data_IF_366237957562
#
_entry.id   IF_366237957562
#
_cell.length_a   1.000
_cell.length_b   1.000
_cell.length_c   1.000
_cell.angle_alpha   90.00
_cell.angle_beta   90.00
_cell.angle_gamma   90.00
#
_symmetry.space_group_name_H-M   'P 1'
#
loop_
_entity.id
_entity.type
_entity.pdbx_description
1 polymer ?
#
# COMPACT_ATOMS: atom_id res chain seq x y z
N UNK A 1 -9.35 -1.06 1.66
CA UNK A 1 -10.00 -1.10 -0.22
C UNK A 1 -10.88 -0.21 -0.02
N UNK A 2 -12.15 -0.06 0.88
CA UNK A 2 -13.40 0.67 0.26
C UNK A 2 -13.50 2.39 1.04
N UNK A 3 -12.16 2.73 1.84
CA UNK A 3 -12.04 3.80 2.16
C UNK A 3 -11.19 4.99 0.91
N UNK A 4 -10.94 4.53 -0.13
CA UNK A 4 -11.10 5.35 -1.13
C UNK A 4 -11.90 5.41 -2.28
N UNK A 5 -12.86 4.99 -2.14
CA UNK A 5 -14.61 4.98 -3.14
C UNK A 5 -13.98 4.38 -4.33
N UNK A 6 -12.92 3.45 -4.52
CA UNK A 6 -12.58 3.15 -5.91
C UNK A 6 -13.25 1.75 -6.32
N UNK A 7 -14.59 1.19 -5.74
CA UNK A 7 -15.58 0.71 -5.98
C UNK A 7 -16.65 1.18 -7.37
N UNK A 8 -16.22 2.66 -7.76
CA UNK A 8 -16.98 3.50 -8.49
C UNK A 8 -16.44 3.23 -9.82
N UNK A 9 -15.07 2.85 -10.02
CA UNK A 9 -14.52 2.42 -11.11
C UNK A 9 -15.16 1.70 -11.95
N UNK A 10 -16.10 0.60 -11.51
CA UNK A 10 -16.70 -0.44 -12.68
C UNK A 10 -18.10 0.52 -12.84
N UNK A 11 -18.88 1.58 -12.73
CA UNK A 11 -19.18 2.19 -13.58
C UNK A 11 -18.55 2.96 -14.71
N UNK A 12 -17.38 2.79 -14.91
CA UNK A 12 -16.63 3.53 -16.01
C UNK A 12 -16.78 2.47 -17.24
N UNK A 13 -17.05 1.41 -16.18
CA UNK A 13 -17.80 0.30 -17.68
C UNK A 13 -19.18 0.75 -18.73
N UNK A 14 -19.71 1.58 -18.15
CA UNK A 14 -21.30 1.84 -18.65
C UNK A 14 -20.95 2.79 -19.99
N UNK A 15 -20.49 3.66 -20.02
CA UNK A 15 -19.38 4.51 -21.25
C UNK A 15 -18.84 3.87 -22.47
N UNK A 16 -18.08 2.90 -21.91
CA UNK A 16 -17.35 1.92 -22.90
C UNK A 16 -18.63 0.73 -23.45
N UNK A 17 -19.45 0.73 -22.67
CA UNK A 17 -20.40 -0.61 -23.28
C UNK A 17 -21.79 0.24 -24.23
N UNK A 18 -21.80 1.53 -23.37
CA UNK A 18 -22.27 2.53 -24.59
C UNK A 18 -21.67 2.33 -25.65
N UNK A 19 -20.82 3.21 -25.69
CA UNK A 19 -20.11 3.45 -26.92
C UNK A 19 -19.79 1.77 -27.89
N UNK A 20 -19.60 0.46 -27.26
CA UNK A 20 -19.95 -0.57 -28.29
C UNK A 20 -20.87 -0.90 -28.88
N UNK A 21 -22.04 -0.86 -27.92
CA UNK A 21 -23.92 -1.16 -28.37
C UNK A 21 -24.30 -0.02 -29.51
N UNK A 22 -23.76 0.68 -29.74
CA UNK A 22 -23.60 1.54 -30.81
C UNK A 22 -22.99 1.49 -32.25
N UNK A 23 -22.15 0.24 -32.08
CA UNK A 23 -21.09 0.08 -33.07
C UNK A 23 -21.78 -1.28 -33.47
N UNK A 24 -22.11 -1.82 -32.54
CA UNK A 24 -22.99 -3.46 -32.64
C UNK A 24 -24.16 -3.43 -32.10
N UNK A 25 -25.18 -3.05 -32.70
CA UNK A 25 -26.21 -3.49 -32.46
C UNK A 25 -26.55 -5.10 -31.81
N UNK A 26 -27.61 -4.93 -31.04
CA UNK A 26 -27.83 -6.41 -30.92
C UNK A 26 -26.36 -7.65 -30.32
N UNK A 27 -25.47 -7.43 -29.83
CA UNK A 27 -24.30 -7.47 -29.36
C UNK A 27 -24.11 -7.59 -27.89
N UNK A 28 -23.39 -8.47 -27.44
CA UNK A 28 -23.51 -8.70 -25.51
C UNK A 28 -23.70 -6.77 -25.03
N UNK A 29 -22.74 -6.14 -25.50
CA UNK A 29 -22.58 -4.72 -25.18
C UNK A 29 -24.14 -4.00 -25.29
N UNK A 30 -25.14 -3.96 -25.69
CA UNK A 30 -26.30 -4.10 -26.23
C UNK A 30 -27.93 -4.73 -25.16
N UNK A 31 -27.04 -5.48 -24.08
CA UNK A 31 -28.01 -6.68 -23.32
C UNK A 31 -27.53 -5.63 -21.72
N UNK A 32 -26.22 -5.41 -21.70
CA UNK A 32 -25.63 -4.71 -20.72
C UNK A 32 -26.63 -2.94 -20.81
N UNK A 33 -27.16 -2.74 -21.43
CA UNK A 33 -27.82 -1.33 -21.37
C UNK A 33 -29.20 -1.37 -21.60
N UNK A 34 -29.86 -2.41 -21.16
CA UNK A 34 -31.22 -2.97 -21.36
C UNK A 34 -31.51 -1.86 -19.81
N UNK A 35 -32.46 -1.09 -19.68
CA UNK A 35 -32.94 -0.39 -18.05
C UNK A 35 -33.46 -1.35 -17.05
N UNK A 36 -33.68 -2.99 -16.86
CA UNK A 36 -33.24 -3.79 -16.10
C UNK A 36 -32.10 -3.91 -15.44
N UNK A 37 -30.87 -4.64 -16.69
CA UNK A 37 -29.34 -4.35 -16.41
C UNK A 37 -28.71 -3.23 -15.75
N UNK A 38 -29.39 -2.12 -16.04
CA UNK A 38 -28.56 -0.61 -15.62
C UNK A 38 -29.27 -0.23 -13.83
N UNK A 39 -30.55 -1.07 -13.92
CA UNK A 39 -31.17 -0.85 -12.62
C UNK A 39 -30.84 -1.89 -11.64
N UNK A 40 -30.56 -3.01 -11.69
CA UNK A 40 -29.80 -4.27 -11.40
C UNK A 40 -28.24 -3.79 -11.21
N UNK A 41 -27.32 -3.04 -11.76
CA UNK A 41 -26.03 -2.41 -11.61
C UNK A 41 -26.03 -1.25 -10.39
N UNK A 42 -27.42 -0.58 -10.21
CA UNK A 42 -27.43 0.27 -9.96
C UNK A 42 -27.67 0.07 -8.51
N UNK A 43 -28.71 -0.89 -8.21
CA UNK A 43 -29.16 -1.71 -6.71
C UNK A 43 -27.79 -2.02 -6.87
N UNK A 44 -27.33 -3.29 -6.81
CA UNK A 44 -26.49 -3.63 -6.62
C UNK A 44 -24.86 -2.97 -6.32
N UNK A 45 -24.79 -1.92 -7.08
CA UNK A 45 -23.93 -0.70 -6.41
C UNK A 45 -23.81 -0.36 -5.29
N UNK A 46 -25.40 0.56 -4.90
CA UNK A 46 -25.89 0.71 -3.66
C UNK A 46 -26.04 0.13 -2.37
N UNK A 47 -26.45 -1.35 -2.83
CA UNK A 47 -26.50 -2.38 -1.57
C UNK A 47 -25.23 -2.61 -0.87
N UNK A 48 -23.95 -2.89 -2.11
CA UNK A 48 -22.48 -2.99 -1.54
C UNK A 48 -22.26 -1.77 -0.55
N UNK A 49 -22.75 -0.79 -1.11
CA UNK A 49 -22.16 0.92 -0.44
C UNK A 49 -22.69 0.68 1.33
N UNK A 50 -24.11 -0.02 0.57
CA UNK A 50 -24.64 0.20 2.14
C UNK A 50 -24.73 -0.76 3.17
N UNK A 51 -23.98 -1.90 2.60
CA UNK A 51 -23.53 -2.90 3.82
C UNK A 51 -22.72 -2.60 4.51
N UNK A 52 -21.91 -1.40 4.25
CA UNK A 52 -20.54 -0.82 5.31
C UNK A 52 -21.16 0.59 5.15
N UNK A 53 -21.91 1.23 4.97
CA UNK A 53 -21.79 2.70 5.01
C UNK A 53 -23.00 2.83 5.97
N UNK A 54 -24.40 2.25 5.93
CA UNK A 54 -25.51 2.11 7.28
C UNK A 54 -25.27 1.63 8.53
N UNK A 55 -24.21 0.71 8.99
CA UNK A 55 -24.07 0.30 10.19
C UNK A 55 -22.60 1.51 10.44
N UNK A 56 -21.80 2.04 9.67
CA UNK A 56 -20.75 2.79 10.62
C UNK A 56 -22.00 4.18 11.05
N UNK A 57 -22.72 4.89 9.56
CA UNK A 57 -23.68 5.96 10.10
C UNK A 57 -24.54 5.61 11.60
N UNK A 58 -25.09 4.54 11.74
CA UNK A 58 -26.24 3.88 12.64
C UNK A 58 -24.99 3.62 13.99
N UNK A 59 -23.76 3.65 14.04
CA UNK A 59 -22.94 3.63 15.38
C UNK A 59 -22.66 4.82 15.32
N UNK A 60 -22.40 5.45 14.40
CA UNK A 60 -21.97 7.11 14.94
C UNK A 60 -22.99 7.66 15.75
N UNK A 61 -24.06 7.26 15.50
CA UNK A 61 -25.60 8.53 15.60
C UNK A 61 -25.84 7.84 17.19
N UNK A 62 -25.30 6.38 17.17
CA UNK A 62 -25.83 6.01 18.80
C UNK A 62 -24.99 6.36 19.47
N UNK A 63 -24.14 6.51 19.28
CA UNK A 63 -22.63 6.75 20.41
C UNK A 63 -22.69 7.94 20.22
N UNK A 64 -22.82 9.05 19.46
CA UNK A 64 -22.88 10.94 19.77
C UNK A 64 -21.74 11.39 19.82
N UNK A 65 -20.35 10.62 19.85
CA UNK A 65 -19.21 11.66 20.28
C UNK A 65 -18.42 12.03 19.01
N UNK A 66 -18.04 13.10 19.10
CA UNK A 66 -17.38 14.12 18.65
C UNK A 66 -16.39 13.30 17.36
N UNK A 67 -15.82 12.32 18.11
CA UNK A 67 -14.81 12.09 17.20
C UNK A 67 -15.11 10.89 16.15
N UNK A 68 -15.88 10.41 16.64
CA UNK A 68 -16.49 9.30 15.76
C UNK A 68 -17.45 10.41 14.36
N UNK A 69 -17.92 11.56 14.84
CA UNK A 69 -18.44 12.20 13.74
C UNK A 69 -17.35 12.61 13.17
N UNK A 70 -16.45 13.02 13.56
CA UNK A 70 -15.14 13.81 12.88
C UNK A 70 -14.23 12.69 12.28
N UNK A 71 -14.25 11.64 12.28
CA UNK A 71 -13.80 10.22 11.92
C UNK A 71 -15.13 9.67 10.43
N UNK A 72 -16.08 10.00 10.51
CA UNK A 72 -17.05 9.83 9.70
C UNK A 72 -16.98 10.66 8.11
N UNK A 73 -16.70 12.16 8.75
CA UNK A 73 -16.68 13.31 7.63
C UNK A 73 -14.91 13.20 7.07
N UNK A 74 -14.78 12.71 8.03
CA UNK A 74 -12.88 12.24 7.16
C UNK A 74 -13.54 11.34 6.10
N UNK A 75 -13.60 10.13 6.38
CA UNK A 75 -13.50 9.18 5.34
C UNK A 75 -14.79 9.38 4.01
N UNK A 76 -15.78 10.35 4.57
CA UNK A 76 -16.97 10.75 3.36
C UNK A 76 -16.18 11.71 2.50
N UNK A 77 -16.18 12.14 3.48
CA UNK A 77 -16.09 13.84 2.93
C UNK A 77 -13.93 14.12 2.18
N UNK A 78 -13.00 14.00 3.48
CA UNK A 78 -11.45 14.23 2.89
C UNK A 78 -11.04 12.78 2.40
N UNK A 79 -10.97 11.96 2.59
CA UNK A 79 -11.02 10.36 1.81
C UNK A 79 -11.30 10.14 0.37
N UNK A 80 -12.71 10.89 0.17
CA UNK A 80 -13.85 10.63 -1.42
C UNK A 80 -13.13 11.42 -1.67
N UNK A 81 -13.14 13.02 -1.76
CA UNK A 81 -13.75 14.18 -2.78
C UNK A 81 -12.51 15.27 -2.69
N UNK A 82 -11.94 15.64 -1.14
CA UNK A 82 -10.58 16.44 -1.15
C UNK A 82 -9.25 15.69 -1.78
N UNK A 83 -9.24 14.46 -1.62
CA UNK A 83 -8.13 13.65 -2.38
C UNK A 83 -8.19 13.48 -3.61
N UNK A 84 -8.97 13.50 -4.36
CA UNK A 84 -9.07 13.88 -6.01
C UNK A 84 -8.76 15.37 -6.55
N UNK A 85 -9.71 15.81 -5.90
CA UNK A 85 -9.32 17.72 -6.30
C UNK A 85 -8.45 18.52 -5.77
N UNK A 86 -8.08 18.14 -4.30
CA UNK A 86 -6.91 19.22 -3.88
C UNK A 86 -5.70 17.83 -2.79
N UNK A 87 -5.58 17.06 -3.40
CA UNK A 87 -3.95 16.85 -3.31
C UNK A 87 -2.96 17.42 -2.82
N UNK A 88 -2.31 17.46 -1.69
CA UNK A 88 -1.37 17.87 -1.12
C UNK A 88 -0.37 16.84 -0.85
N UNK A 89 0.13 15.56 -1.21
CA UNK A 89 0.99 14.89 -1.84
C UNK A 89 0.78 13.85 -3.15
N UNK A 90 1.79 13.54 -3.07
CA UNK A 90 2.37 13.06 -4.25
C UNK A 90 1.92 13.27 -5.36
N UNK A 91 1.69 14.97 -5.65
CA UNK A 91 1.97 15.64 -6.81
C UNK A 91 2.41 15.08 -8.02
N UNK A 92 2.09 14.71 -9.39
CA UNK A 92 2.98 14.27 -10.13
C UNK A 92 1.64 14.72 -11.43
N UNK A 93 2.94 14.77 -12.55
CA UNK A 93 2.23 15.08 -14.40
C UNK A 93 1.04 13.93 -14.20
N UNK A 94 -0.06 14.65 -15.52
CA UNK A 94 -1.04 13.77 -16.58
C UNK A 94 -0.34 12.10 -17.06
N UNK A 95 0.93 12.57 -17.40
CA UNK A 95 1.49 11.56 -18.21
C UNK A 95 2.44 10.30 -17.06
N UNK A 96 2.23 10.89 -15.76
CA UNK A 96 2.87 9.68 -14.96
C UNK A 96 2.78 8.01 -15.15
N UNK A 97 1.46 7.63 -15.37
CA UNK A 97 0.93 6.16 -15.37
C UNK A 97 1.72 5.90 -16.81
N UNK A 98 1.42 6.55 -17.89
CA UNK A 98 2.06 6.61 -19.36
C UNK A 98 3.77 6.20 -19.35
N UNK A 99 4.51 6.71 -18.69
CA UNK A 99 5.86 7.17 -19.03
C UNK A 99 6.68 6.58 -17.51
N UNK A 100 5.84 6.46 -15.79
CA UNK A 100 6.79 5.62 -14.98
C UNK A 100 6.68 4.61 -14.32
N UNK A 101 4.97 4.37 -14.68
CA UNK A 101 4.30 3.28 -14.25
C UNK A 101 4.29 2.25 -15.29
N UNK A 102 3.39 2.47 -16.24
CA UNK A 102 3.10 1.27 -16.98
C UNK A 102 4.24 0.56 -18.32
N UNK A 103 4.95 1.26 -18.34
CA UNK A 103 6.31 0.87 -18.96
C UNK A 103 7.07 -0.17 -17.93
N UNK A 104 7.28 0.25 -16.59
CA UNK A 104 8.03 -0.59 -16.27
C UNK A 104 7.51 -1.96 -15.09
N UNK A 105 6.03 -0.96 -14.22
CA UNK A 105 5.50 -2.00 -13.64
C UNK A 105 4.40 -3.14 -13.79
N UNK A 106 4.15 -2.87 -15.17
CA UNK A 106 3.49 -3.22 -16.14
C UNK A 106 3.43 -4.56 -17.25
N UNK A 107 4.80 -4.81 -16.61
CA UNK A 107 6.18 -5.90 -17.65
C UNK A 107 5.46 -7.66 -16.97
N UNK A 108 5.43 -8.60 -18.01
CA UNK A 108 5.74 -8.13 -19.88
C UNK A 108 4.58 -7.81 -20.34
N UNK A 109 3.16 -7.57 -19.60
CA UNK A 109 2.57 -7.11 -20.32
C UNK A 109 2.73 -5.62 -20.99
N UNK A 110 3.14 -4.68 -20.86
CA UNK A 110 3.04 -3.52 -21.55
C UNK A 110 4.34 -3.47 -22.59
N UNK A 111 4.80 -4.12 -22.71
CA UNK A 111 6.01 -4.84 -23.75
C UNK A 111 5.58 -5.51 -24.69
N UNK A 112 4.67 -6.49 -24.14
CA UNK A 112 3.53 -7.37 -25.02
C UNK A 112 2.88 -6.10 -25.73
N UNK A 113 2.17 -5.40 -26.02
CA UNK A 113 1.25 -4.69 -26.39
C UNK A 113 1.81 -4.19 -27.78
N UNK A 114 3.49 -4.25 -27.85
CA UNK A 114 4.19 -4.10 -29.30
C UNK A 114 3.30 -5.41 -30.52
N UNK A 115 3.09 -6.82 -29.63
CA UNK A 115 2.40 -7.75 -30.46
C UNK A 115 0.97 -7.82 -30.74
N UNK A 116 0.22 -7.02 -29.74
CA UNK A 116 -0.90 -6.67 -29.42
C UNK A 116 -1.51 -6.10 -30.40
N UNK A 117 -0.57 -5.13 -30.55
CA UNK A 117 -1.21 -3.79 -31.46
C UNK A 117 -2.36 -4.41 -32.48
N UNK A 118 -1.58 -5.26 -33.47
CA UNK A 118 -2.60 -5.85 -34.51
C UNK A 118 -3.35 -6.32 -34.38
N UNK A 119 -3.67 -7.19 -33.40
CA UNK A 119 -4.82 -8.16 -33.10
C UNK A 119 -5.74 -7.03 -32.23
N UNK A 120 -5.36 -5.87 -31.40
CA UNK A 120 -6.16 -4.75 -30.74
C UNK A 120 -7.32 -3.92 -31.91
N UNK A 121 -6.26 -3.55 -33.22
CA UNK A 121 -7.02 -2.76 -33.78
C UNK A 121 -7.58 -3.85 -35.16
N UNK A 122 -7.97 -5.08 -35.26
CA UNK A 122 -8.69 -6.10 -35.70
C UNK A 122 -10.06 -5.93 -35.07
N UNK A 123 -9.44 -6.24 -33.55
CA UNK A 123 -11.05 -6.64 -32.90
C UNK A 123 -11.59 -5.08 -32.54
N UNK A 124 -11.06 -3.69 -32.90
CA UNK A 124 -11.37 -2.46 -32.50
C UNK A 124 -12.57 -2.31 -33.89
N UNK A 125 -11.73 -3.01 -34.97
CA UNK A 125 -12.47 -2.59 -36.49
C UNK A 125 -13.63 -3.65 -36.35
N UNK A 126 -14.00 -5.08 -35.81
CA UNK A 126 -14.88 -6.14 -35.79
C UNK A 126 -15.76 -5.41 -34.80
N UNK A 127 -15.39 -4.56 -34.09
CA UNK A 127 -16.16 -4.24 -32.42
C UNK A 127 -16.42 -5.31 -31.61
N UNK A 128 -15.29 -6.13 -31.46
CA UNK A 128 -15.42 -7.63 -30.92
C UNK A 128 -15.55 -7.21 -29.38
N UNK A 129 -15.99 -7.46 -28.82
CA UNK A 129 -16.82 -6.87 -26.79
C UNK A 129 -16.12 -7.43 -26.07
N UNK A 130 -15.35 -8.90 -26.05
CA UNK A 130 -14.82 -9.70 -25.43
C UNK A 130 -13.41 -8.64 -25.13
N UNK A 131 -12.47 -8.40 -25.95
CA UNK A 131 -11.38 -7.36 -26.29
C UNK A 131 -12.13 -5.96 -25.46
N UNK A 132 -12.91 -5.24 -26.28
CA UNK A 132 -12.73 -4.39 -26.29
C UNK A 132 -13.29 -3.69 -25.05
N UNK A 133 -14.49 -4.19 -24.11
CA UNK A 133 -15.24 -4.37 -23.10
C UNK A 133 -13.93 -4.17 -21.70
N UNK A 134 -12.65 -4.81 -21.60
CA UNK A 134 -11.82 -4.92 -20.13
C UNK A 134 -10.88 -4.14 -21.08
N UNK A 135 -10.31 -3.58 -22.23
CA UNK A 135 -9.40 -2.66 -22.75
C UNK A 135 -9.72 -1.08 -22.50
N UNK A 136 -11.39 -1.07 -22.99
CA UNK A 136 -11.84 0.39 -22.73
C UNK A 136 -11.83 0.64 -21.09
N UNK A 137 -12.17 -0.14 -20.34
CA UNK A 137 -11.75 -0.47 -19.08
C UNK A 137 -10.58 0.19 -18.41
N UNK A 138 -9.71 -0.64 -18.96
CA UNK A 138 -8.15 -0.14 -18.55
C UNK A 138 -8.06 1.03 -19.12
N UNK A 139 -8.50 1.81 -20.27
CA UNK A 139 -7.91 3.07 -20.73
C UNK A 139 -9.08 4.09 -19.45
N UNK A 140 -9.81 3.54 -19.24
CA UNK A 140 -10.73 4.98 -18.81
C UNK A 140 -10.70 4.40 -17.32
N UNK A 141 -9.96 3.70 -16.43
CA UNK A 141 -9.45 3.58 -15.73
C UNK A 141 -8.17 4.36 -15.38
N UNK A 142 -6.89 4.39 -16.11
CA UNK A 142 -5.03 5.20 -16.53
C UNK A 142 -5.84 6.77 -16.86
N UNK A 143 -6.53 6.66 -17.68
CA UNK A 143 -7.13 8.34 -17.93
C UNK A 143 -7.94 9.31 -16.59
N UNK A 144 -8.70 8.63 -15.68
CA UNK A 144 -9.69 8.91 -14.94
C UNK A 144 -8.43 9.41 -13.71
N UNK A 145 -7.32 8.40 -13.10
CA UNK A 145 -6.36 8.79 -12.72
C UNK A 145 -5.33 9.95 -13.24
N UNK A 146 -5.37 9.56 -14.55
CA UNK A 146 -3.99 10.56 -15.26
C UNK A 146 -5.05 12.12 -14.81
N UNK A 147 -5.99 12.38 -14.79
CA UNK A 147 -6.94 13.48 -14.34
C UNK A 147 -6.32 14.15 -12.73
N UNK A 148 -6.59 13.16 -12.41
CA UNK A 148 -6.30 13.32 -10.51
C UNK A 148 -5.05 14.25 -10.43
N UNK A 149 -4.93 14.96 -9.22
CA UNK A 149 -4.01 15.73 -9.10
C UNK A 149 -2.53 14.67 -8.06
N UNK A 150 -3.08 13.91 -7.06
CA UNK A 150 -2.00 13.26 -6.52
C UNK A 150 -2.59 11.69 -7.05
N UNK A 151 -1.25 10.94 -7.49
CA UNK A 151 -0.87 10.04 -8.02
C UNK A 151 0.14 8.94 -7.36
N UNK A 152 -0.38 7.68 -7.34
CA UNK A 152 0.28 6.46 -6.84
C UNK A 152 0.31 5.55 -7.83
N UNK A 153 1.25 4.53 -8.23
CA UNK A 153 1.74 3.52 -9.02
C UNK A 153 0.08 2.74 -8.83
N UNK A 154 0.11 2.55 -7.36
CA UNK A 154 -1.30 0.97 -7.01
C UNK A 154 -2.30 1.62 -7.66
N UNK A 155 -2.66 3.01 -8.15
CA UNK A 155 -4.05 3.54 -8.41
C UNK A 155 -4.64 2.48 -9.92
N UNK A 156 -3.66 2.81 -10.68
CA UNK A 156 -4.09 2.38 -11.62
C UNK A 156 -4.22 0.84 -11.85
N UNK A 157 -3.29 0.18 -10.89
CA UNK A 157 -3.27 -1.70 -10.72
C UNK A 157 -4.79 -2.18 -11.21
N UNK A 158 -5.84 -1.56 -11.12
CA UNK A 158 -7.12 -2.43 -11.54
C UNK A 158 -7.24 -2.26 -12.45
N UNK A 159 -6.72 -1.47 -13.87
CA UNK A 159 -6.49 -1.65 -14.95
C UNK A 159 -5.89 -2.90 -15.76
N UNK A 160 -5.12 -3.59 -15.11
CA UNK A 160 -4.03 -4.50 -15.17
C UNK A 160 -4.78 -5.97 -15.10
N UNK A 161 -5.64 -5.99 -14.20
CA UNK A 161 -6.45 -7.36 -14.73
C UNK A 161 -7.24 -7.41 -15.71
N UNK A 162 -7.93 -6.21 -16.26
CA UNK A 162 -8.44 -6.01 -17.59
C UNK A 162 -7.81 -6.14 -18.79
N UNK A 163 -6.51 -5.60 -18.67
CA UNK A 163 -5.63 -5.56 -19.85
C UNK A 163 -5.45 -6.84 -20.15
N UNK A 164 -4.43 -8.09 -19.18
CA UNK A 164 -4.23 -8.96 -19.34
C UNK A 164 -5.66 -10.10 -20.06
N UNK A 165 -6.88 -9.33 -19.53
CA UNK A 165 -8.23 -10.17 -19.91
C UNK A 165 -8.28 -9.83 -21.53
N UNK A 166 -8.16 -8.58 -22.10
CA UNK A 166 -8.42 -7.92 -23.20
C UNK A 166 -7.21 -9.00 -24.08
N UNK A 167 -5.81 -9.01 -23.78
CA UNK A 167 -5.48 -9.55 -24.42
C UNK A 167 -5.21 -11.59 -24.31
N UNK A 168 -5.99 -11.83 -23.63
CA UNK A 168 -5.68 -13.09 -22.99
C UNK A 168 -6.50 -13.80 -24.72
N UNK A 169 -7.15 -13.85 -25.31
CA UNK A 169 -7.63 -14.47 -26.56
C UNK A 169 -6.52 -14.39 -27.27
N UNK A 170 -5.58 -13.61 -27.61
CA UNK A 170 -4.53 -13.38 -28.78
C UNK A 170 -3.34 -13.81 -27.94
N UNK A 171 -3.31 -14.52 -26.91
CA UNK A 171 -1.78 -14.93 -25.97
C UNK A 171 -1.50 -16.29 -26.51
N UNK A 172 -1.96 -17.26 -26.68
CA UNK A 172 -1.38 -17.93 -27.38
C UNK A 172 -0.51 -18.05 -28.79
N UNK A 173 -1.25 -17.21 -29.67
CA UNK A 173 -0.52 -16.94 -30.97
C UNK A 173 0.62 -15.87 -30.66
N UNK A 174 0.97 -15.31 -29.31
CA UNK A 174 1.65 -13.97 -29.58
C UNK A 174 2.78 -14.98 -28.60
N UNK A 175 2.33 -15.47 -27.78
CA UNK A 175 3.70 -16.59 -26.57
C UNK A 175 4.21 -17.78 -27.90
N UNK A 176 3.84 -17.45 -28.87
CA UNK A 176 4.47 -18.76 -29.65
C UNK A 176 5.79 -17.83 -30.33
N UNK A 177 5.66 -16.36 -30.77
CA UNK A 177 6.94 -16.00 -31.23
C UNK A 177 7.70 -16.33 -30.59
N UNK A 178 9.36 -15.99 -31.38
CA UNK A 178 10.85 -16.17 -30.75
C UNK A 178 10.98 -14.98 -30.61
N UNK A 179 10.30 -13.59 -30.67
CA UNK A 179 10.62 -12.25 -29.95
C UNK A 179 10.25 -12.08 -28.80
N UNK A 180 8.88 -13.03 -28.52
CA UNK A 180 8.68 -12.91 -26.99
C UNK A 180 9.33 -13.85 -26.00
N UNK A 181 9.71 -14.72 -26.94
CA UNK A 181 10.42 -15.87 -25.86
C UNK A 181 11.82 -15.37 -25.40
N UNK A 182 12.99 -14.36 -26.54
CA UNK A 182 13.73 -13.09 -26.27
C UNK A 182 13.34 -12.76 -24.89
N UNK A 183 12.51 -11.87 -25.43
CA UNK A 183 12.18 -10.75 -24.22
C UNK A 183 11.85 -11.61 -22.82
N UNK A 184 11.16 -12.86 -22.88
CA UNK A 184 11.28 -13.50 -21.30
C UNK A 184 12.26 -13.47 -21.34
N UNK A 185 13.19 -14.49 -21.91
CA UNK A 185 14.89 -14.26 -21.06
C UNK A 185 15.61 -13.02 -20.78
N UNK A 186 15.04 -11.95 -21.58
CA UNK A 186 16.08 -10.77 -21.27
C UNK A 186 15.68 -9.87 -20.06
N UNK A 187 14.30 -9.93 -19.38
CA UNK A 187 13.07 -9.70 -18.94
C UNK A 187 14.02 -10.36 -17.78
N UNK A 188 14.38 -11.97 -17.36
CA UNK A 188 14.94 -12.47 -16.56
C UNK A 188 16.09 -12.13 -16.04
N UNK A 189 16.97 -11.62 -16.78
CA UNK A 189 18.35 -11.90 -17.41
C UNK A 189 18.61 -10.19 -16.42
N UNK A 190 17.81 -9.44 -16.19
CA UNK A 190 17.52 -8.40 -15.75
C UNK A 190 17.62 -8.07 -14.35
N UNK A 191 16.51 -8.67 -13.88
CA UNK A 191 16.62 -9.17 -12.59
C UNK A 191 17.89 -10.24 -12.34
N UNK A 192 18.51 -11.20 -12.99
CA UNK A 192 19.18 -12.07 -12.22
C UNK A 192 20.60 -11.34 -12.14
N UNK A 193 20.95 -10.93 -13.20
CA UNK A 193 22.11 -10.31 -13.36
C UNK A 193 23.06 -8.94 -12.27
N UNK A 194 22.02 -8.22 -11.73
CA UNK A 194 22.44 -7.28 -10.34
C UNK A 194 22.79 -8.57 -9.10
N UNK A 195 21.90 -9.49 -8.99
CA UNK A 195 22.28 -10.43 -8.05
C UNK A 195 23.44 -11.02 -8.14
N UNK A 196 23.65 -11.52 -9.54
CA UNK A 196 25.14 -12.35 -9.63
C UNK A 196 25.93 -11.23 -9.15
N UNK A 197 26.00 -9.88 -9.81
CA UNK A 197 27.26 -9.11 -9.80
C UNK A 197 27.24 -8.50 -8.36
N UNK A 198 26.02 -8.71 -7.63
CA UNK A 198 26.54 -8.49 -5.93
C UNK A 198 27.22 -9.73 -5.40
N UNK A 199 26.74 -10.64 -5.45
CA UNK A 199 27.73 -12.05 -5.20
C UNK A 199 28.70 -11.92 -5.59
N UNK A 200 29.47 -11.73 -6.57
CA UNK A 200 30.56 -11.82 -7.42
C UNK A 200 31.15 -10.68 -6.49
N UNK A 201 30.82 -9.22 -6.59
CA UNK A 201 31.42 -8.28 -5.71
C UNK A 201 31.49 -8.55 -4.27
N UNK A 202 30.93 -9.06 -3.78
CA UNK A 202 30.78 -9.78 -2.48
C UNK A 202 31.85 -10.40 -1.97
N UNK A 203 31.94 -11.27 -2.51
CA UNK A 203 33.21 -12.68 -3.36
C UNK A 203 34.25 -12.11 -3.17
N UNK A 204 34.37 -10.63 -3.98
CA UNK A 204 35.79 -10.47 -4.16
C UNK A 204 36.25 -9.43 -3.03
N UNK A 205 35.56 -8.91 -1.74
CA UNK A 205 35.50 -8.13 -1.43
C UNK A 205 35.47 -6.51 -1.29
N UNK A 206 34.79 -6.47 -2.58
CA UNK A 206 34.13 -5.26 -2.66
C UNK A 206 33.74 -4.17 -1.91
N UNK A 207 34.15 -3.17 -1.70
CA UNK A 207 33.70 -2.46 -0.38
C UNK A 207 31.87 -1.94 -0.80
N UNK A 208 31.91 -1.23 -1.73
CA UNK A 208 30.62 -0.78 -2.49
C UNK A 208 29.97 -1.94 -2.40
N UNK A 209 30.04 -3.58 -2.55
CA UNK A 209 29.23 -4.58 -2.46
C UNK A 209 28.80 -4.82 -1.17
N UNK A 210 30.01 -5.27 -0.11
CA UNK A 210 29.30 -5.10 1.43
C UNK A 210 28.53 -4.15 1.91
N UNK A 211 28.93 -2.87 1.28
CA UNK A 211 27.95 -1.71 2.40
C UNK A 211 26.39 -1.78 1.74
N UNK A 212 25.84 -1.96 0.44
CA UNK A 212 24.95 -2.82 -0.48
C UNK A 212 24.21 -4.10 0.45
N UNK A 213 24.73 -4.89 0.36
CA UNK A 213 24.59 -6.06 1.98
C UNK A 213 24.05 -5.32 2.98
N UNK A 214 25.29 -5.20 3.47
CA UNK A 214 24.57 -4.35 4.56
C UNK A 214 23.20 -3.64 4.97
N UNK A 215 23.09 -2.89 4.21
CA UNK A 215 22.30 -1.52 3.72
C UNK A 215 20.73 -2.38 3.35
N UNK A 216 20.52 -3.40 3.06
CA UNK A 216 19.31 -4.37 3.25
C UNK A 216 19.11 -4.76 4.52
N UNK A 217 19.90 -4.58 5.53
CA UNK A 217 18.97 -5.01 7.26
C UNK A 217 18.53 -6.41 6.74
N UNK A 218 19.21 -7.28 6.33
CA UNK A 218 19.29 -8.68 6.42
C UNK A 218 19.89 -9.49 7.72
N UNK A 219 19.56 -10.63 8.25
CA UNK A 219 20.43 -10.73 9.28
C UNK A 219 21.35 -11.69 8.76
N UNK A 220 20.59 -12.23 7.36
CA UNK A 220 21.48 -13.29 7.07
C UNK A 220 21.31 -13.06 5.20
N UNK A 221 21.86 -13.28 4.35
CA UNK A 221 21.76 -13.47 3.01
C UNK A 221 21.52 -14.19 1.70
N UNK A 222 21.38 -15.48 2.84
CA UNK A 222 20.75 -16.70 1.88
C UNK A 222 19.46 -16.70 1.28
N UNK A 223 18.36 -15.87 1.49
CA UNK A 223 17.43 -15.58 0.40
C UNK A 223 17.72 -15.15 -0.97
N UNK A 224 18.72 -13.97 -0.99
CA UNK A 224 19.58 -13.48 -1.83
C UNK A 224 19.81 -14.28 -3.20
N UNK A 225 21.23 -15.04 -2.43
CA UNK A 225 21.69 -16.05 -2.99
C UNK A 225 21.01 -17.29 -3.42
N UNK A 226 19.67 -18.02 -2.60
CA UNK A 226 18.71 -19.24 -3.16
C UNK A 226 18.25 -18.47 -4.47
N UNK A 227 17.53 -17.10 -4.23
CA UNK A 227 17.15 -16.97 -5.45
C UNK A 227 18.05 -16.45 -6.86
N UNK A 228 19.33 -16.50 -6.83
CA UNK A 228 20.12 -16.44 -7.60
C UNK A 228 20.23 -17.58 -8.25
N UNK A 229 20.52 -18.64 -7.38
CA UNK A 229 20.96 -19.82 -7.58
C UNK A 229 19.66 -20.51 -8.38
N UNK A 230 18.73 -20.75 -8.06
CA UNK A 230 17.70 -21.49 -8.29
C UNK A 230 16.82 -20.30 -9.76
N UNK A 231 17.01 -18.87 -9.29
CA UNK A 231 16.44 -18.32 -10.70
C UNK A 231 17.32 -18.96 -11.47
N UNK A 232 18.81 -18.32 -11.84
CA UNK A 232 19.36 -18.95 -13.13
C UNK A 232 19.41 -20.28 -13.44
N UNK A 233 19.25 -21.23 -12.52
CA UNK A 233 18.86 -22.84 -12.68
C UNK A 233 17.42 -22.57 -14.10
N UNK A 234 16.31 -22.43 -13.09
CA UNK A 234 15.19 -21.87 -14.10
C UNK A 234 14.70 -21.43 -15.33
N UNK A 235 16.14 -20.21 -15.50
CA UNK A 235 16.18 -19.38 -16.39
C UNK A 235 16.99 -19.97 -17.65
N UNK A 236 17.72 -20.99 -16.87
CA UNK A 236 18.29 -21.86 -17.97
C UNK A 236 17.83 -22.92 -18.45
N UNK A 237 17.07 -23.59 -17.50
CA UNK A 237 15.94 -24.80 -18.22
C UNK A 237 15.02 -24.23 -19.45
N UNK A 238 14.08 -22.71 -19.15
CA UNK A 238 13.53 -22.50 -19.88
C UNK A 238 14.59 -22.06 -20.65
N UNK A 239 15.63 -21.29 -21.30
CA UNK A 239 16.12 -21.30 -22.77
C UNK A 239 16.01 -22.45 -23.39
N UNK A 240 16.45 -23.53 -22.24
CA UNK A 240 16.18 -24.74 -23.27
C UNK A 240 15.46 -25.45 -23.51
N UNK A 241 13.69 -25.30 -23.11
CA UNK A 241 12.77 -26.39 -23.18
C UNK A 241 11.88 -25.08 -23.98
N UNK A 242 11.44 -23.65 -23.07
CA UNK A 242 10.27 -23.11 -23.62
C UNK A 242 10.81 -21.65 -23.04
N UNK A 243 11.74 -21.12 -23.95
CA UNK A 243 11.70 -19.39 -23.80
C UNK A 243 11.41 -18.33 -23.02
N UNK A 244 10.18 -18.84 -23.48
CA UNK A 244 8.70 -17.42 -23.31
C UNK A 244 8.58 -17.54 -21.40
N UNK A 245 8.93 -18.86 -20.38
CA UNK A 245 8.41 -19.16 -19.50
C UNK A 245 9.89 -18.78 -18.96
N UNK A 246 10.78 -18.14 -19.06
CA UNK A 246 11.89 -17.58 -18.27
C UNK A 246 11.04 -16.92 -17.63
N UNK A 247 10.89 -15.43 -17.66
CA UNK A 247 10.78 -14.45 -17.12
C UNK A 247 9.04 -15.08 -15.89
N UNK A 248 8.35 -15.68 -15.99
CA UNK A 248 7.76 -16.28 -15.23
C UNK A 248 8.11 -16.98 -14.41
N UNK A 249 8.97 -17.68 -14.39
CA UNK A 249 9.92 -18.83 -13.86
C UNK A 249 10.52 -18.13 -12.87
N UNK A 250 11.74 -16.74 -13.09
CA UNK A 250 12.54 -16.54 -12.21
C UNK A 250 11.52 -14.83 -11.18
N UNK A 251 10.40 -14.79 -11.98
CA UNK A 251 9.89 -13.65 -11.01
C UNK A 251 8.63 -14.97 -9.68
N UNK A 252 8.31 -15.97 -10.13
CA UNK A 252 8.20 -16.75 -9.20
C UNK A 252 8.49 -17.13 -8.04
N UNK A 253 10.43 -17.29 -8.51
CA UNK A 253 11.52 -17.38 -7.85
C UNK A 253 11.50 -16.68 -7.21
N UNK A 254 12.02 -15.49 -7.60
CA UNK A 254 11.81 -14.31 -6.31
C UNK A 254 10.63 -14.05 -5.66
N UNK A 255 9.18 -14.38 -5.87
CA UNK A 255 8.34 -13.81 -5.25
C UNK A 255 8.39 -15.00 -4.03
N UNK A 256 8.95 -16.02 -4.41
CA UNK A 256 9.11 -17.18 -3.20
C UNK A 256 10.32 -16.90 -2.31
N UNK A 257 11.29 -16.53 -2.61
CA UNK A 257 12.77 -15.79 -1.70
C UNK A 257 12.27 -15.08 -1.49
N UNK A 258 11.81 -13.99 -1.59
CA UNK A 258 10.71 -12.65 -0.73
C UNK A 258 10.07 -13.52 0.56
N UNK A 259 9.15 -13.87 0.01
CA UNK A 259 7.62 -14.42 1.30
C UNK A 259 8.54 -15.42 2.24
N UNK A 260 9.02 -16.32 1.77
CA UNK A 260 9.80 -17.39 2.55
C UNK A 260 10.70 -16.91 3.14
N UNK A 261 12.05 -15.74 2.44
CA UNK A 261 13.23 -15.97 2.97
C UNK A 261 13.28 -14.69 3.86
N UNK A 262 12.90 -13.18 2.89
CA UNK A 262 13.50 -11.82 3.01
C UNK A 262 12.38 -11.14 3.85
N UNK A 263 10.70 -11.77 3.58
CA UNK A 263 10.29 -10.90 4.51
C UNK A 263 9.97 -11.38 6.14
N UNK A 264 10.08 -12.37 6.31
CA UNK A 264 10.38 -13.11 7.78
C UNK A 264 11.44 -12.27 8.47
N UNK A 265 12.72 -11.71 7.91
CA UNK A 265 13.94 -11.31 8.58
C UNK A 265 13.69 -9.65 8.49
N UNK A 266 12.55 -9.24 8.00
CA UNK A 266 12.18 -7.72 7.78
C UNK A 266 11.00 -7.77 8.82
N UNK A 267 10.39 -8.88 8.89
CA UNK A 267 9.15 -8.57 10.12
C UNK A 267 9.77 -7.81 10.99
N UNK A 268 10.51 -7.99 11.98
CA UNK A 268 10.71 -7.43 13.35
C UNK A 268 10.36 -6.18 13.14
N UNK A 269 11.29 -5.62 12.21
CA UNK A 269 10.85 -3.89 11.81
C UNK A 269 10.40 -3.23 11.52
N UNK A 270 9.09 -4.12 10.09
CA UNK A 270 8.33 -3.91 9.65
C UNK A 270 7.07 -3.77 10.48
N UNK A 271 6.91 -5.01 11.20
CA UNK A 271 5.54 -5.05 12.11
C UNK A 271 5.85 -4.56 13.23
N UNK A 272 4.84 -3.74 14.14
CA UNK A 272 4.66 -2.93 15.58
C UNK A 272 5.12 -4.28 16.72
N UNK A 273 4.45 -6.05 16.02
CA UNK A 273 5.00 -6.52 17.49
C UNK A 273 6.40 -6.65 17.59
N UNK A 274 7.37 -6.91 17.73
CA UNK A 274 8.60 -6.90 18.36
C UNK A 274 8.85 -6.03 18.71
N UNK A 275 8.65 -4.65 18.23
CA UNK A 275 8.65 -3.41 19.03
C UNK A 275 7.32 -3.33 20.20
N UNK A 276 6.80 -3.65 19.84
CA UNK A 276 5.68 -3.29 20.73
C UNK A 276 5.97 -4.55 22.28
N UNK A 277 6.25 -5.54 21.57
CA UNK A 277 6.57 -6.84 22.74
C UNK A 277 7.96 -6.16 23.80
N UNK A 278 9.14 -5.95 23.19
CA UNK A 278 9.96 -5.16 23.99
C UNK A 278 9.52 -3.63 24.52
N UNK A 279 9.03 -2.92 23.82
CA UNK A 279 8.47 -1.41 24.44
C UNK A 279 7.53 -2.14 25.98
N UNK A 280 6.60 -3.15 25.98
CA UNK A 280 6.19 -2.92 27.14
C UNK A 280 6.91 -3.94 28.47
N UNK A 281 7.76 -4.44 27.79
CA UNK A 281 8.96 -5.26 28.72
C UNK A 281 9.68 -4.07 29.80
N UNK A 282 9.64 -3.10 28.96
CA UNK A 282 10.49 -2.09 29.38
C UNK A 282 9.64 -1.28 30.10
N UNK A 283 8.36 -0.64 30.06
CA UNK A 283 7.50 0.18 30.45
C UNK A 283 7.21 -0.46 31.62
N UNK A 284 7.20 0.15 32.96
CA UNK A 284 6.75 -0.51 34.02
C UNK A 284 5.39 -0.59 34.23
N UNK A 285 4.38 -1.70 34.43
CA UNK A 285 3.52 -2.50 34.41
C UNK A 285 2.37 -1.87 35.55
N UNK A 286 3.02 -1.00 36.75
CA UNK A 286 2.11 -0.31 37.42
C UNK A 286 2.26 1.20 37.36
N UNK A 287 2.61 1.58 35.97
CA UNK A 287 2.46 2.93 35.52
C UNK A 287 1.33 2.95 34.07
N UNK A 288 1.11 3.98 34.04
CA UNK A 288 0.19 4.75 33.18
C UNK A 288 0.57 4.99 32.10
N UNK A 289 0.78 4.15 30.70
CA UNK A 289 1.24 4.54 29.28
C UNK A 289 0.87 5.59 28.93
N UNK A 290 1.30 6.37 28.46
CA UNK A 290 0.81 7.28 26.93
C UNK A 290 1.78 6.73 25.60
N UNK A 291 1.24 7.38 24.76
CA UNK A 291 1.88 6.99 22.97
C UNK A 291 1.75 8.54 22.37
N UNK A 292 2.60 9.19 22.39
CA UNK A 292 2.99 10.49 21.30
C UNK A 292 3.07 10.19 20.26
N UNK A 293 2.09 10.92 19.23
CA UNK A 293 2.41 9.96 17.76
C UNK A 293 2.59 8.93 17.19
N UNK A 294 1.73 7.78 18.18
CA UNK A 294 1.88 6.63 18.02
C UNK A 294 1.18 6.35 16.40
N UNK A 295 2.07 4.55 16.31
CA UNK A 295 1.40 4.22 14.73
C UNK A 295 0.36 3.41 15.36
N UNK A 296 -0.84 3.40 14.21
CA UNK A 296 -1.68 2.59 14.24
C UNK A 296 -1.88 1.11 14.77
N UNK A 297 -0.13 0.45 13.73
CA UNK A 297 -0.29 -0.75 14.45
C UNK A 297 0.11 -1.48 15.46
N UNK A 298 0.54 -0.27 16.39
CA UNK A 298 0.99 -0.42 17.57
C UNK A 298 -0.39 -0.76 18.76
N UNK A 299 -1.49 -0.14 18.47
CA UNK A 299 -2.25 -0.94 18.87
C UNK A 299 -3.41 -2.15 19.14
N UNK A 300 -2.68 -2.86 18.02
CA UNK A 300 -2.60 -4.40 17.39
C UNK A 300 -1.98 -5.22 18.76
N UNK A 301 -1.03 -4.37 19.26
CA UNK A 301 -0.53 -5.75 20.26
C UNK A 301 -0.12 -4.92 21.33
N UNK A 302 -0.97 -4.28 21.91
CA UNK A 302 -0.73 -3.87 23.58
C UNK A 302 -1.32 -4.58 24.30
N UNK A 303 -1.22 -5.11 25.16
CA UNK A 303 -1.28 -5.85 26.08
C UNK A 303 -2.38 -4.87 27.58
N UNK A 304 -2.68 -3.82 27.68
CA UNK A 304 -2.84 -3.40 28.73
C UNK A 304 -3.99 -1.68 28.32
N UNK A 305 -4.22 -1.05 28.84
CA UNK A 305 -4.79 0.17 28.69
C UNK A 305 -3.68 1.33 28.95
N UNK A 306 -3.86 2.34 27.60
CA UNK A 306 -3.08 3.05 27.44
C UNK A 306 -3.77 4.65 26.64
N UNK A 307 -2.88 5.54 26.97
CA UNK A 307 -3.13 6.79 26.55
C UNK A 307 -2.95 7.47 25.32
N UNK A 308 -3.72 7.97 24.50
CA UNK A 308 -3.12 8.67 23.47
C UNK A 308 -3.54 10.12 22.96
N UNK A 309 -2.99 11.00 22.52
CA UNK A 309 -3.32 12.28 22.39
C UNK A 309 -3.79 12.50 20.93
N UNK A 310 -4.57 11.67 20.53
CA UNK A 310 -5.30 12.00 19.02
C UNK A 310 -4.51 10.83 17.70
N UNK A 311 -4.39 10.89 16.79
CA UNK A 311 -4.40 10.25 15.54
C UNK A 311 -3.87 11.25 14.24
N UNK A 312 -2.84 11.18 13.49
CA UNK A 312 -2.50 12.02 12.49
C UNK A 312 -2.56 13.80 12.69
N UNK A 313 -2.03 14.46 13.95
CA UNK A 313 -1.89 15.59 14.74
C UNK A 313 -0.86 15.96 13.90
N UNK A 314 0.01 15.90 13.28
CA UNK A 314 1.61 16.15 12.92
C UNK A 314 1.37 17.77 12.35
N UNK A 315 0.04 18.06 11.70
CA UNK A 315 -0.41 19.03 11.43
C UNK A 315 -1.05 20.60 12.20
N UNK A 316 -0.86 20.10 13.20
CA UNK A 316 -1.16 20.68 14.76
C UNK A 316 0.46 21.01 15.11
N UNK A 317 1.38 20.85 14.68
CA UNK A 317 2.29 21.51 14.93
C UNK A 317 3.38 20.75 16.20
N UNK A 318 2.98 21.58 17.53
CA UNK A 318 3.58 21.38 18.75
C UNK A 318 2.33 21.25 19.81
N UNK A 319 0.77 21.20 19.32
CA UNK A 319 0.12 20.59 19.96
C UNK A 319 0.03 19.73 21.10
N UNK A 320 0.48 18.36 20.10
CA UNK A 320 0.36 16.84 20.68
C UNK A 320 1.45 16.87 21.30
N UNK A 321 2.40 17.03 21.16
CA UNK A 321 3.68 16.75 22.40
C UNK A 321 3.30 17.33 23.61
N UNK A 322 2.48 18.68 23.57
CA UNK A 322 2.52 20.03 24.64
C UNK A 322 1.18 19.24 25.51
N UNK A 323 -0.11 18.58 24.65
CA UNK A 323 -1.05 18.23 25.94
C UNK A 323 -0.71 17.14 25.98
N UNK A 324 0.16 16.15 25.57
CA UNK A 324 1.28 15.29 25.87
C UNK A 324 2.76 15.13 27.36
N UNK A 325 2.36 16.68 27.11
CA UNK A 325 3.87 17.35 28.00
C UNK A 325 2.69 17.70 29.40
N UNK A 326 1.54 18.19 29.25
CA UNK A 326 0.44 18.24 30.33
C UNK A 326 -0.66 17.20 30.86
N UNK A 327 -0.40 16.18 30.47
CA UNK A 327 -0.69 14.83 31.13
C UNK A 327 0.06 14.37 31.33
N UNK A 328 1.58 13.98 31.19
CA UNK A 328 3.09 13.46 32.00
C UNK A 328 3.03 14.53 33.39
N UNK A 329 3.08 15.44 33.09
CA UNK A 329 3.38 16.54 34.22
C UNK A 329 2.15 16.03 35.73
N UNK A 330 1.13 15.97 35.28
CA UNK A 330 0.14 15.57 36.54
C UNK A 330 0.21 14.25 37.65
N UNK A 331 1.36 13.36 36.90
CA UNK A 331 1.10 12.21 37.74
C UNK A 331 2.28 11.87 37.63
N UNK A 332 3.48 11.19 38.65
CA UNK A 332 4.49 10.92 38.38
C UNK A 332 4.96 9.19 38.03
N UNK A 333 3.49 9.07 38.30
CA UNK A 333 3.71 7.11 37.28
C UNK A 333 3.20 6.94 36.27
N UNK A 334 3.37 8.41 35.18
CA UNK A 334 3.12 8.31 34.09
C UNK A 334 4.33 7.65 33.50
N UNK A 335 4.65 7.06 32.22
CA UNK A 335 5.39 7.14 31.76
C UNK A 335 4.98 7.45 30.02
N UNK A 336 5.70 7.85 29.12
CA UNK A 336 5.60 8.58 27.60
C UNK A 336 6.45 8.06 26.68
N UNK A 337 5.64 7.19 25.79
CA UNK A 337 6.46 6.44 24.65
C UNK A 337 6.67 7.95 23.49
N UNK A 338 8.12 8.29 23.23
CA UNK A 338 7.82 9.26 22.18
C UNK A 338 8.53 9.14 20.69
N UNK A 339 8.47 8.94 20.11
CA UNK A 339 9.36 9.24 18.87
C UNK A 339 10.92 9.96 18.83
N UNK A 340 11.78 9.86 17.97
CA UNK A 340 13.21 10.66 18.63
C UNK A 340 13.11 12.34 17.36
N UNK A 341 11.85 12.48 16.90
CA UNK A 341 12.09 13.63 16.60
C UNK A 341 11.09 14.42 16.93
N UNK A 342 9.98 13.60 18.50
CA UNK A 342 9.38 14.74 18.93
C UNK A 342 9.89 15.01 20.51
N UNK A 343 11.14 14.85 20.62
CA UNK A 343 11.49 14.84 22.26
C UNK A 343 12.14 16.16 22.42
N UNK A 344 12.17 16.94 21.60
CA UNK A 344 12.16 18.59 21.41
C UNK A 344 10.80 19.52 20.93
N UNK A 345 10.64 20.11 22.06
CA UNK A 345 11.20 21.09 22.94
C UNK A 345 10.43 20.70 23.90
N UNK A 346 9.76 19.49 23.96
CA UNK A 346 9.08 19.18 25.88
C UNK A 346 9.67 18.24 26.63
N UNK A 347 10.38 17.46 26.04
CA UNK A 347 11.11 16.03 26.45
C UNK A 347 12.69 15.98 26.75
N UNK A 348 13.06 16.94 26.32
CA UNK A 348 14.95 17.33 25.89
C UNK A 348 15.32 16.38 27.35
N UNK A 349 15.31 17.33 28.34
CA UNK A 349 15.78 17.10 29.41
C UNK A 349 15.24 16.06 30.75
N UNK A 350 14.20 15.33 30.13
CA UNK A 350 13.89 14.64 30.80
C UNK A 350 14.46 12.66 30.96
N UNK A 351 14.57 12.25 32.23
CA UNK A 351 14.96 10.99 31.90
C UNK A 351 14.21 9.96 31.35
N UNK A 352 15.33 9.20 30.45
CA UNK A 352 14.61 8.32 28.95
C UNK A 352 15.35 6.77 29.03
N UNK A 353 14.70 6.38 28.19
CA UNK A 353 15.21 5.04 27.80
C UNK A 353 14.72 4.60 26.62
N UNK A 354 15.71 4.07 25.59
CA UNK A 354 15.63 4.00 24.35
C UNK A 354 14.71 2.55 24.33
N UNK A 355 13.61 2.36 24.00
CA UNK A 355 12.36 1.61 23.84
C UNK A 355 12.55 0.66 22.63
N UNK A 356 13.37 1.40 21.66
CA UNK A 356 13.72 0.76 20.18
C UNK A 356 13.62 1.39 18.89
N UNK A 357 13.62 0.53 18.22
CA UNK A 357 13.05 1.47 16.68
C UNK A 357 11.98 0.70 16.00
N UNK A 358 11.41 1.63 15.27
CA UNK A 358 10.19 1.23 14.60
C UNK A 358 9.83 2.61 13.35
N UNK A 359 9.35 1.83 12.67
CA UNK A 359 9.01 2.94 11.12
C UNK A 359 10.25 3.80 10.99
N UNK A 360 11.08 3.54 11.38
CA UNK A 360 12.54 4.43 11.09
C UNK A 360 13.21 5.23 11.77
N UNK A 361 11.99 5.33 13.02
CA UNK A 361 12.39 5.88 14.22
C UNK A 361 13.07 5.53 15.35
N UNK A 362 13.29 5.59 16.05
CA UNK A 362 13.79 5.91 17.68
C UNK A 362 13.15 6.32 18.49
N UNK A 363 12.51 5.22 19.10
CA UNK A 363 11.12 5.59 19.99
C UNK A 363 12.21 5.77 22.01
N UNK A 364 11.27 6.29 22.24
CA UNK A 364 11.81 6.80 24.20
C UNK A 364 10.62 6.56 24.82
N UNK A 365 11.09 5.81 25.92
CA UNK A 365 10.12 5.76 27.50
C UNK A 365 10.95 7.29 27.85
N UNK A 366 10.08 7.86 28.53
CA UNK A 366 10.14 9.29 29.15
C UNK A 366 9.13 9.48 30.32
N UNK A 367 10.24 9.51 30.69
CA UNK A 367 9.52 9.84 32.63
C UNK A 367 9.93 11.08 33.16
N UNK A 368 8.85 11.76 34.44
CA UNK A 368 9.24 12.82 34.97
C UNK A 368 8.51 13.62 34.26
N UNK A 369 9.31 15.16 35.34
CA UNK A 369 8.59 16.53 35.05
C UNK A 369 9.07 17.09 33.22
N UNK A 370 7.87 16.89 32.38
CA UNK A 370 8.48 17.59 31.42
C UNK A 370 8.72 19.40 31.42
N UNK A 371 8.68 20.00 30.19
CA UNK A 371 9.44 21.16 30.18
C UNK A 371 8.03 22.16 30.72
N UNK A 372 8.15 22.77 31.54
CA UNK A 372 6.80 23.61 32.29
C UNK A 372 6.31 24.30 31.26
N UNK A 373 6.90 25.22 30.18
CA UNK A 373 6.53 25.89 29.23
C UNK A 373 5.55 25.29 28.34
N UNK A 374 6.22 23.83 28.02
CA UNK A 374 5.99 22.91 27.13
C UNK A 374 4.13 22.73 27.74
N UNK A 375 4.22 22.18 29.00
CA UNK A 375 2.83 21.13 29.75
C UNK A 375 2.19 22.58 29.79
N UNK A 376 2.41 23.94 30.06
CA UNK A 376 1.15 24.91 30.32
C UNK A 376 0.64 25.01 29.43
N UNK A 377 1.06 25.05 27.97
CA UNK A 377 0.34 25.37 27.14
C UNK A 377 -0.62 24.14 26.12
N UNK A 378 -0.33 23.25 27.15
CA UNK A 378 -0.94 21.88 26.84
C UNK A 378 -2.49 21.49 27.03
N UNK A 379 -3.30 20.84 27.04
CA UNK A 379 -4.76 20.44 27.22
C UNK A 379 -4.51 18.66 27.89
N UNK A 380 -4.24 18.43 29.02
CA UNK A 380 -4.41 17.03 29.46
C UNK A 380 -5.78 16.26 29.19
N UNK A 381 -6.99 16.94 28.57
CA UNK A 381 -8.13 16.77 28.92
C UNK A 381 -8.29 15.71 27.45
N UNK A 382 -7.48 16.70 26.46
CA UNK A 382 -7.41 15.61 25.39
C UNK A 382 -7.00 14.35 24.96
N UNK A 383 -6.10 13.64 25.94
CA UNK A 383 -6.10 12.10 26.11
C UNK A 383 -6.67 11.39 26.04
N UNK A 384 -6.79 10.38 25.11
CA UNK A 384 -7.79 9.74 24.66
C UNK A 384 -7.55 8.16 25.55
N UNK A 385 -8.08 7.56 25.97
CA UNK A 385 -7.93 6.29 26.56
C UNK A 385 -8.41 5.23 25.32
N UNK A 386 -7.04 4.40 25.52
CA UNK A 386 -7.48 3.12 24.27
C UNK A 386 -7.68 2.06 25.72
N UNK A 387 -8.48 0.63 25.73
CA UNK A 387 -9.18 0.19 26.65
C UNK A 387 -8.03 -1.27 26.32
N UNK A 388 -6.94 -1.75 25.97
CA UNK A 388 -6.16 -2.12 25.11
C UNK A 388 -6.65 -3.76 24.77
N UNK A 389 -6.56 -4.50 24.25
CA UNK A 389 -7.18 -5.67 23.94
C UNK A 389 -8.18 -6.58 25.06
N UNK A 390 -9.61 -6.53 24.71
CA UNK A 390 -9.97 -7.28 25.57
C UNK A 390 -10.00 -8.82 25.45
N UNK A 391 -9.69 -9.15 27.20
CA UNK A 391 -8.97 -10.46 27.18
C UNK A 391 -10.10 -11.42 26.79
N UNK A 392 -9.69 -12.57 26.19
CA UNK A 392 -10.91 -13.74 25.22
C UNK A 392 -11.62 -13.90 26.57
N UNK A 393 -12.81 -13.72 25.98
CA UNK A 393 -14.53 -14.36 27.00
C UNK A 393 -14.12 -15.76 26.96
#
# INVERSE_FOLDING_TARGET
MIDKAVGFLALLMLPVAWALARRSPGGIASGALRPAALLAVFAGFVAAISVWLLPMLWHVHQVGSPELAAYRDEILFQQTVKRYTDAWHHIRPPYYYLVEVIPALWLPLSALLFWLWRPFREDWRSARAATLLPLGFALAVVLFFSISTGKRGVYVLPALPALALAAAPHLPAILARTGVGRLSLALGAVLLLPMWALWAGSALGLPKASALLEGTRLETHWPLWAFAAAGAALWLLAARLRPVLAWPAVLGCLTLAWGLGIAPQLNAERSASGFTAGMLELAPRDRELGLLAYKEQFLLYLDRETVNFGHARWREGQAEPQDAAAWLAQDPRRVLLVPGPLLEPCFAANPRRLAGQSSGDDWWLVEGAPDAGCAGRGDPGRAIRYPGPRAPR
#
